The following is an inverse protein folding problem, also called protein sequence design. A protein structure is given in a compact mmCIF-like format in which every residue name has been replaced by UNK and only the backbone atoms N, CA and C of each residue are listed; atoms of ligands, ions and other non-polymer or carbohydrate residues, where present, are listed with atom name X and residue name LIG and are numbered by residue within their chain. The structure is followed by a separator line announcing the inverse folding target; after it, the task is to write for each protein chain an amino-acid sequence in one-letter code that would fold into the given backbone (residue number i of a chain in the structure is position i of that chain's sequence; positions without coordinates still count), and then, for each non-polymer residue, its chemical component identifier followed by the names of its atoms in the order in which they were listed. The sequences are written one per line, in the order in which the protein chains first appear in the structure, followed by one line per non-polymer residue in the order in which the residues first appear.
data_IF_986141599775
#
_entry.id   IF_986141599775
#
_cell.length_a   1.000
_cell.length_b   1.000
_cell.length_c   1.000
_cell.angle_alpha   90.00
_cell.angle_beta   90.00
_cell.angle_gamma   90.00
#
_symmetry.space_group_name_H-M   'P 1'
#
loop_
_entity.id
_entity.type
_entity.pdbx_description
1 polymer ?
#
# COMPACT_ATOMS: atom_id res chain seq x y z
N UNK A 1 42.82 -13.94 -29.70
CA UNK A 1 42.45 -13.54 -27.78
C UNK A 1 40.88 -13.59 -28.06
N UNK A 2 40.54 -14.94 -27.61
CA UNK A 2 38.85 -15.32 -27.77
C UNK A 2 38.41 -15.53 -25.85
N UNK A 3 36.73 -15.26 -26.20
CA UNK A 3 36.47 -15.07 -24.47
C UNK A 3 36.00 -16.31 -23.95
N UNK A 4 35.43 -15.95 -23.11
CA UNK A 4 34.41 -16.77 -21.82
C UNK A 4 35.00 -17.01 -20.77
N UNK A 5 34.51 -17.30 -19.31
CA UNK A 5 32.75 -17.48 -19.12
C UNK A 5 32.69 -17.93 -17.53
N UNK A 6 31.77 -16.83 -16.88
CA UNK A 6 31.93 -16.79 -15.45
C UNK A 6 31.26 -18.34 -15.13
N UNK A 7 31.09 -18.76 -13.91
CA UNK A 7 30.90 -19.67 -12.70
C UNK A 7 31.00 -19.31 -11.45
N UNK A 8 29.99 -18.86 -10.83
CA UNK A 8 28.85 -19.11 -10.50
C UNK A 8 28.73 -20.50 -9.34
N UNK A 9 28.64 -19.85 -7.87
CA UNK A 9 28.82 -20.27 -6.49
C UNK A 9 27.59 -19.77 -5.76
N UNK A 10 26.67 -19.34 -6.25
CA UNK A 10 25.63 -18.82 -5.43
C UNK A 10 25.01 -19.67 -4.59
N UNK A 11 25.72 -20.29 -3.14
CA UNK A 11 25.54 -20.77 -2.22
C UNK A 11 23.82 -20.77 -2.41
N UNK A 12 22.10 -21.41 -2.44
CA UNK A 12 21.76 -21.71 -2.15
C UNK A 12 21.51 -22.47 -1.07
N UNK A 13 21.96 -21.53 0.33
CA UNK A 13 21.62 -22.09 1.81
C UNK A 13 20.11 -22.31 1.78
N UNK A 14 19.91 -23.58 2.21
CA UNK A 14 18.37 -23.40 2.32
C UNK A 14 17.93 -23.52 3.36
N UNK A 15 17.69 -22.16 3.71
CA UNK A 15 16.89 -21.75 5.05
C UNK A 15 15.91 -21.95 5.10
N UNK A 16 15.40 -22.82 6.09
CA UNK A 16 14.04 -23.58 6.42
C UNK A 16 12.82 -22.11 6.38
N UNK A 17 11.90 -22.48 5.85
CA UNK A 17 10.64 -21.60 5.76
C UNK A 17 10.44 -21.62 7.33
N UNK A 18 10.90 -20.03 7.77
CA UNK A 18 10.39 -19.39 9.35
C UNK A 18 8.81 -18.89 8.91
N UNK A 19 8.13 -20.14 9.63
CA UNK A 19 6.60 -19.53 9.95
C UNK A 19 6.03 -18.99 11.03
N UNK A 20 5.42 -18.28 11.45
CA UNK A 20 5.05 -17.54 12.53
C UNK A 20 3.68 -16.74 12.62
N UNK A 21 2.88 -16.78 13.83
CA UNK A 21 1.83 -16.17 13.65
C UNK A 21 1.92 -15.08 14.31
N UNK A 22 0.91 -13.95 14.23
CA UNK A 22 1.17 -12.68 14.98
C UNK A 22 -0.43 -12.47 15.07
N UNK A 23 -0.97 -11.62 16.50
CA UNK A 23 -2.00 -10.76 16.40
C UNK A 23 -2.05 -9.47 15.63
N UNK A 24 -3.39 -8.90 14.82
CA UNK A 24 -2.98 -7.56 14.27
C UNK A 24 -3.68 -6.90 15.83
N UNK A 25 -3.18 -5.66 16.01
CA UNK A 25 -3.72 -4.62 16.59
C UNK A 25 -5.36 -4.82 16.81
N UNK A 26 -5.74 -4.89 15.59
CA UNK A 26 -7.31 -5.48 15.80
C UNK A 26 -8.03 -6.86 16.00
N UNK A 27 -7.06 -7.39 16.64
CA UNK A 27 -6.97 -8.85 17.15
C UNK A 27 -7.34 -9.81 15.93
N UNK A 28 -7.03 -9.43 14.47
CA UNK A 28 -6.64 -10.34 13.29
C UNK A 28 -5.40 -11.53 13.58
N UNK A 29 -5.94 -12.37 13.67
CA UNK A 29 -4.24 -13.57 13.44
C UNK A 29 -3.74 -13.27 11.51
N UNK A 30 -2.11 -13.11 11.57
CA UNK A 30 -1.78 -12.82 10.36
C UNK A 30 -1.00 -13.86 10.69
N UNK A 31 -0.44 -14.60 9.27
CA UNK A 31 0.71 -15.16 8.99
C UNK A 31 1.86 -14.98 8.57
N UNK A 32 2.64 -15.05 9.29
CA UNK A 32 4.47 -14.59 8.41
C UNK A 32 5.27 -15.97 8.11
N UNK A 33 5.70 -15.51 6.86
CA UNK A 33 6.58 -16.59 6.34
C UNK A 33 7.47 -16.06 5.14
N UNK A 34 8.64 -16.40 5.24
CA UNK A 34 9.68 -15.74 4.40
C UNK A 34 9.63 -14.48 4.48
N UNK A 35 9.51 -13.51 5.36
CA UNK A 35 9.21 -12.06 5.47
C UNK A 35 8.17 -11.59 4.99
N UNK A 36 7.19 -12.30 4.57
CA UNK A 36 5.77 -11.45 3.83
C UNK A 36 5.03 -11.84 5.42
N UNK A 37 3.59 -11.47 5.27
CA UNK A 37 2.67 -11.18 6.36
C UNK A 37 1.45 -11.42 4.84
N UNK A 38 0.75 -12.01 5.57
CA UNK A 38 -0.24 -12.86 5.04
C UNK A 38 -1.56 -12.36 5.83
N UNK A 39 -3.00 -12.17 5.21
CA UNK A 39 -3.97 -12.31 5.90
C UNK A 39 -4.60 -13.37 5.08
N UNK A 40 -5.75 -13.99 6.17
CA UNK A 40 -6.39 -15.41 6.10
C UNK A 40 -7.68 -14.58 5.29
N UNK A 41 -8.31 -14.61 4.36
CA UNK A 41 -9.43 -14.39 3.71
C UNK A 41 -10.68 -14.67 3.99
N UNK A 42 -10.49 -16.09 3.92
CA UNK A 42 -11.37 -17.41 4.01
C UNK A 42 -10.90 -18.28 4.40
N UNK A 43 -12.05 -18.97 5.58
CA UNK A 43 -11.62 -20.31 6.18
C UNK A 43 -12.17 -21.36 4.82
N UNK A 44 -12.04 -22.16 4.77
CA UNK A 44 -11.82 -23.17 3.97
C UNK A 44 -11.80 -24.52 4.84
N UNK A 45 -12.69 -25.26 5.41
CA UNK A 45 -13.26 -26.37 5.80
C UNK A 45 -12.07 -27.72 5.20
N UNK A 46 -12.06 -27.47 3.97
CA UNK A 46 -11.40 -28.63 3.11
C UNK A 46 -9.92 -28.21 2.65
N UNK A 47 -8.88 -28.72 2.51
CA UNK A 47 -7.44 -29.21 2.41
C UNK A 47 -7.54 -28.63 0.84
N UNK A 48 -8.60 -27.98 -0.27
CA UNK A 48 -8.25 -27.36 -1.33
C UNK A 48 -7.63 -26.18 -0.97
N UNK A 49 -5.98 -26.17 -2.02
CA UNK A 49 -4.66 -24.85 -1.82
C UNK A 49 -5.66 -23.55 -1.22
N UNK A 50 -4.99 -23.01 -0.50
CA UNK A 50 -4.72 -21.90 -0.15
C UNK A 50 -4.61 -20.97 -0.83
N UNK A 51 -5.17 -20.02 -1.50
CA UNK A 51 -4.38 -19.18 -2.14
C UNK A 51 -4.28 -17.81 -1.48
N UNK A 52 -3.02 -18.34 -0.73
CA UNK A 52 -2.24 -17.11 -0.23
C UNK A 52 -1.64 -16.00 -0.76
N UNK A 53 -2.57 -14.70 -1.00
CA UNK A 53 -2.63 -13.68 -1.72
C UNK A 53 -1.57 -12.74 -0.51
N UNK A 54 -0.75 -12.35 -1.33
CA UNK A 54 0.89 -11.39 -1.00
C UNK A 54 -0.05 -10.43 -0.97
N UNK A 55 0.52 -9.74 0.55
CA UNK A 55 0.27 -8.48 0.44
C UNK A 55 1.03 -7.66 0.46
N UNK A 56 1.94 -7.04 -1.45
CA UNK A 56 2.08 -6.31 -1.25
C UNK A 56 1.33 -4.89 -1.07
N UNK A 57 2.50 -4.52 0.05
CA UNK A 57 1.78 -2.89 0.51
C UNK A 57 1.63 -1.88 -0.68
N UNK A 58 2.01 -2.24 -2.02
CA UNK A 58 1.98 -1.30 -3.12
C UNK A 58 0.65 -0.97 -3.65
N UNK A 59 0.20 0.14 -2.55
CA UNK A 59 -1.14 1.34 -3.25
C UNK A 59 -0.73 0.98 -4.63
N UNK A 60 -1.82 0.34 -5.36
CA UNK A 60 -2.01 0.35 -6.96
C UNK A 60 -2.28 1.51 -7.56
N UNK A 61 -2.15 2.74 -6.82
CA UNK A 61 -2.34 3.85 -7.31
C UNK A 61 -0.98 4.59 -7.38
N UNK A 62 -0.83 5.53 -8.82
CA UNK A 62 0.23 6.11 -9.02
C UNK A 62 0.36 7.36 -7.68
N UNK A 63 1.38 7.84 -6.61
CA UNK A 63 1.70 8.31 -6.13
C UNK A 63 1.53 9.68 -6.83
N UNK A 64 0.25 10.04 -7.45
CA UNK A 64 0.29 11.34 -7.57
C UNK A 64 1.10 12.30 -7.36
N UNK A 65 1.72 12.55 -7.47
CA UNK A 65 2.53 14.03 -6.28
C UNK A 65 1.98 15.02 -6.56
N UNK A 66 0.88 15.49 -6.13
CA UNK A 66 0.12 16.71 -5.54
C UNK A 66 0.85 17.50 -5.83
N UNK A 67 0.95 18.51 -6.41
CA UNK A 67 1.42 19.79 -6.74
C UNK A 67 1.47 20.74 -5.67
N UNK A 68 2.20 21.53 -5.60
CA UNK A 68 2.07 22.15 -4.52
C UNK A 68 1.02 23.39 -4.05
N UNK A 69 0.48 23.66 -5.72
CA UNK A 69 -0.71 24.35 -5.86
C UNK A 69 -1.66 24.05 -5.40
N UNK A 70 -2.11 22.59 -5.85
CA UNK A 70 -2.89 22.00 -5.38
C UNK A 70 -3.42 21.45 -3.86
N UNK A 71 -2.36 20.97 -3.33
CA UNK A 71 -2.41 21.41 -2.17
C UNK A 71 -2.37 22.29 -0.71
N UNK A 72 -2.05 23.73 -1.50
CA UNK A 72 -2.22 24.88 -0.98
C UNK A 72 -3.61 25.46 -1.06
N UNK A 73 -4.58 25.04 -2.44
CA UNK A 73 -5.59 25.43 -3.01
C UNK A 73 -6.78 24.59 -2.23
N UNK A 74 -6.50 23.28 -1.55
CA UNK A 74 -7.31 22.32 -0.64
C UNK A 74 -7.09 23.24 0.82
N UNK A 75 -6.13 23.42 0.95
CA UNK A 75 -5.80 24.24 2.21
C UNK A 75 -7.08 25.29 2.53
N UNK A 76 -7.01 26.33 1.24
CA UNK A 76 -7.65 27.66 1.09
C UNK A 76 -8.88 27.29 1.67
N UNK A 77 -9.57 26.23 0.87
CA UNK A 77 -10.87 25.94 0.57
C UNK A 77 -11.39 25.13 1.76
N UNK A 78 -10.47 24.14 2.62
CA UNK A 78 -10.92 24.11 4.29
C UNK A 78 -11.00 24.78 4.95
N UNK A 79 -9.57 26.08 4.91
CA UNK A 79 -10.08 27.13 5.70
C UNK A 79 -11.32 27.84 5.66
N UNK A 80 -11.58 28.22 4.43
CA UNK A 80 -13.34 29.01 4.62
C UNK A 80 -14.08 28.26 4.81
N UNK A 81 -13.73 26.75 4.73
CA UNK A 81 -15.53 26.27 5.00
C UNK A 81 -15.47 25.91 6.03
N UNK A 82 -14.78 26.24 7.20
CA UNK A 82 -14.51 25.95 8.68
C UNK A 82 -14.98 27.83 9.31
N UNK A 83 -14.88 28.80 8.32
CA UNK A 83 -14.67 30.13 8.95
C UNK A 83 -16.14 30.43 8.36
N UNK A 84 -16.85 30.03 7.34
CA UNK A 84 -17.77 30.35 6.61
C UNK A 84 -18.99 29.52 6.61
N UNK A 85 -20.44 30.28 6.87
CA UNK A 85 -21.43 29.49 6.49
C UNK A 85 -21.82 28.65 5.33
N UNK A 86 -21.00 29.32 4.37
CA UNK A 86 -21.12 28.97 2.72
C UNK A 86 -20.83 28.06 2.28
N UNK A 87 -21.67 27.27 1.39
CA UNK A 87 -21.37 25.46 1.15
C UNK A 87 -20.00 25.22 0.22
N UNK A 88 -19.50 24.53 0.32
CA UNK A 88 -18.30 23.86 -0.49
C UNK A 88 -18.21 24.38 -1.91
N UNK A 89 -19.36 23.60 -1.95
CA UNK A 89 -19.34 23.46 -3.32
C UNK A 89 -19.70 25.26 -4.40
N UNK A 90 -19.81 26.17 -3.52
CA UNK A 90 -19.62 27.28 -3.82
C UNK A 90 -18.53 28.29 -3.61
N UNK A 91 -17.90 27.85 -2.48
CA UNK A 91 -16.24 28.21 -2.41
C UNK A 91 -15.13 28.00 -3.39
N UNK A 92 -15.31 26.32 -3.80
CA UNK A 92 -14.76 26.01 -4.86
C UNK A 92 -14.88 26.57 -5.91
N UNK A 93 -16.23 26.74 -6.61
CA UNK A 93 -16.54 27.62 -7.35
C UNK A 93 -15.72 28.86 -7.95
N UNK A 94 -15.94 29.80 -6.82
CA UNK A 94 -15.46 30.96 -6.53
C UNK A 94 -13.98 30.77 -6.45
N UNK A 95 -13.29 30.05 -6.02
CA UNK A 95 -11.65 29.82 -5.66
C UNK A 95 -11.43 29.88 -7.28
N UNK A 96 -12.31 28.63 -7.83
CA UNK A 96 -11.48 28.34 -9.38
C UNK A 96 -11.72 29.09 -10.78
N UNK A 97 -12.74 30.35 -10.29
CA UNK A 97 -12.74 31.32 -10.58
C UNK A 97 -11.79 32.47 -10.25
N UNK A 98 -11.02 32.21 -9.79
CA UNK A 98 -9.90 33.13 -9.28
C UNK A 98 -8.83 32.92 -10.22
N UNK A 99 -8.39 31.69 -10.60
CA UNK A 99 -7.33 31.11 -11.12
C UNK A 99 -7.49 31.34 -12.69
#
# INVERSE_FOLDING_TARGET
MAAAVTSSEDETQSKSPTISFINSQKGKQLLIANEYIFKLNKTTTTTKKLEMFKINDEHSHPSEKETIEVREFREKVKQRAVNEITPIPRIYDEECAII
#
